data_IF_674130843434
#
_entry.id   IF_674130843434
#
_cell.length_a   1.000
_cell.length_b   1.000
_cell.length_c   1.000
_cell.angle_alpha   90.00
_cell.angle_beta   90.00
_cell.angle_gamma   90.00
#
_symmetry.space_group_name_H-M   'P 1'
#
loop_
_entity.id
_entity.type
_entity.pdbx_description
1 polymer ?
#
# COMPACT_ATOMS: atom_id res chain seq x y z
N UNK A 1 -21.83 -19.29 0.07
CA UNK A 1 -21.56 -19.26 1.65
C UNK A 1 -20.13 -18.23 1.97
N UNK A 2 -20.52 -17.49 2.49
CA UNK A 2 -19.70 -16.68 3.09
C UNK A 2 -18.33 -17.14 3.39
N UNK A 3 -17.17 -17.11 2.96
CA UNK A 3 -16.08 -17.64 3.41
C UNK A 3 -15.87 -17.24 5.04
N UNK A 4 -15.25 -18.42 5.73
CA UNK A 4 -15.24 -18.29 7.54
C UNK A 4 -13.83 -17.00 7.38
N UNK A 5 -14.40 -16.72 8.88
CA UNK A 5 -13.40 -15.52 9.04
C UNK A 5 -12.11 -15.81 9.47
N UNK A 6 -11.38 -14.95 9.15
CA UNK A 6 -9.56 -15.24 9.47
C UNK A 6 -9.25 -15.87 11.06
N UNK A 7 -9.94 -15.24 11.29
CA UNK A 7 -10.25 -15.57 13.06
C UNK A 7 -11.44 -15.24 14.03
N UNK A 8 -11.58 -15.78 14.91
CA UNK A 8 -13.09 -15.18 16.07
C UNK A 8 -12.87 -13.57 15.86
N UNK A 9 -14.17 -13.08 15.37
CA UNK A 9 -14.09 -11.62 16.23
C UNK A 9 -14.82 -11.73 17.02
N UNK A 10 -14.43 -10.56 17.81
CA UNK A 10 -14.60 -9.80 19.04
C UNK A 10 -15.18 -8.37 18.58
N UNK A 11 -16.70 -8.02 18.48
CA UNK A 11 -16.50 -6.45 18.14
C UNK A 11 -16.32 -5.60 19.48
N UNK A 12 -15.96 -4.51 19.21
CA UNK A 12 -15.46 -3.87 20.19
C UNK A 12 -16.63 -3.26 21.30
N UNK A 13 -16.68 -2.76 22.05
CA UNK A 13 -18.06 -2.77 23.52
C UNK A 13 -17.23 -1.35 23.86
N UNK A 14 -18.75 -0.90 24.51
CA UNK A 14 -19.10 0.49 25.08
C UNK A 14 -17.83 0.46 26.25
N UNK A 15 -17.47 1.47 25.98
CA UNK A 15 -16.08 2.01 27.14
C UNK A 15 -14.63 1.45 26.25
N UNK A 16 -14.42 0.24 25.58
CA UNK A 16 -13.06 0.28 24.95
C UNK A 16 -12.48 1.31 24.09
N UNK A 17 -11.33 1.43 24.17
CA UNK A 17 -10.48 2.20 23.62
C UNK A 17 -10.75 1.67 22.03
N UNK A 18 -10.77 3.16 21.46
CA UNK A 18 -10.75 2.81 19.82
C UNK A 18 -9.80 2.29 19.41
N UNK A 19 -10.29 1.66 18.20
CA UNK A 19 -9.12 0.51 17.38
C UNK A 19 -8.01 2.26 16.58
N UNK A 20 -6.85 2.21 16.68
CA UNK A 20 -6.02 3.01 16.23
C UNK A 20 -5.54 3.15 14.76
N UNK A 21 -6.53 3.59 13.82
CA UNK A 21 -6.14 3.09 12.05
C UNK A 21 -4.70 3.85 11.61
N UNK A 22 -3.96 4.73 12.20
CA UNK A 22 -2.70 5.80 11.94
C UNK A 22 -1.96 4.42 11.32
N UNK A 23 -1.69 3.29 11.40
CA UNK A 23 -0.82 1.77 10.23
C UNK A 23 -1.44 2.27 9.45
N UNK A 24 -3.29 2.10 9.28
CA UNK A 24 -3.11 1.78 8.05
C UNK A 24 -3.29 2.83 7.34
N UNK A 25 -3.74 4.20 7.63
CA UNK A 25 -3.42 5.58 6.82
C UNK A 25 -1.88 5.79 6.51
N UNK A 26 -0.83 5.52 7.08
CA UNK A 26 0.48 5.64 7.22
C UNK A 26 0.87 4.28 5.60
N UNK A 27 0.22 3.42 5.80
CA UNK A 27 0.15 1.86 4.54
C UNK A 27 -0.42 2.85 3.03
N UNK A 28 -1.65 3.44 3.81
CA UNK A 28 -2.09 4.17 2.56
C UNK A 28 -1.20 5.28 1.97
N UNK A 29 -0.72 6.69 2.61
CA UNK A 29 0.57 7.66 2.22
C UNK A 29 1.22 6.88 1.04
N UNK A 30 1.83 5.68 2.06
CA UNK A 30 3.02 5.34 1.53
C UNK A 30 2.72 4.55 0.06
N UNK A 31 0.99 3.64 -0.28
CA UNK A 31 1.01 3.54 -1.53
C UNK A 31 0.85 4.73 -2.35
N UNK A 32 -0.16 5.39 -2.40
CA UNK A 32 -0.73 6.48 -2.76
C UNK A 32 0.73 7.47 -3.70
N UNK A 33 1.32 7.60 -2.32
CA UNK A 33 2.76 8.38 -2.44
C UNK A 33 4.10 7.57 -3.50
N UNK A 34 3.64 6.01 -3.66
CA UNK A 34 4.81 5.49 -4.63
C UNK A 34 3.97 5.37 -6.19
N UNK A 35 2.55 5.25 -5.91
CA UNK A 35 1.45 5.51 -7.32
C UNK A 35 2.23 6.71 -8.41
N UNK A 36 1.92 8.20 -7.62
CA UNK A 36 2.22 9.32 -7.40
C UNK A 36 3.40 9.36 -8.08
N UNK A 37 4.86 8.50 -7.70
CA UNK A 37 5.66 9.03 -7.89
C UNK A 37 6.21 8.14 -9.62
N UNK A 38 5.83 6.93 -9.46
CA UNK A 38 5.89 5.99 -10.83
C UNK A 38 4.86 7.20 -11.73
N UNK A 39 3.87 7.48 -12.10
CA UNK A 39 3.42 8.35 -12.88
C UNK A 39 4.26 9.54 -13.17
N UNK A 40 4.55 10.25 -12.26
CA UNK A 40 5.47 11.57 -12.38
C UNK A 40 6.89 11.05 -13.57
N UNK A 41 7.42 9.72 -12.66
CA UNK A 41 8.68 9.59 -13.60
C UNK A 41 8.60 8.85 -15.10
N UNK A 42 6.64 7.41 -15.02
CA UNK A 42 6.62 7.60 -16.47
C UNK A 42 6.61 8.76 -17.34
N UNK A 43 5.90 10.07 -17.01
CA UNK A 43 5.20 11.15 -17.34
C UNK A 43 7.13 11.46 -17.80
N UNK A 44 7.89 11.93 -17.09
CA UNK A 44 9.04 12.26 -17.22
C UNK A 44 9.83 11.42 -18.68
N UNK A 45 10.03 10.25 -18.47
CA UNK A 45 10.32 9.97 -19.64
C UNK A 45 9.13 9.57 -21.14
N UNK A 46 8.25 9.57 -20.94
CA UNK A 46 6.87 9.86 -22.12
C UNK A 46 7.46 11.52 -22.92
N UNK A 47 7.96 12.25 -21.72
CA UNK A 47 8.52 13.61 -22.27
C UNK A 47 9.77 13.55 -22.71
N UNK A 48 10.27 12.75 -23.31
CA UNK A 48 11.95 12.20 -23.69
C UNK A 48 12.61 12.37 -22.99
N UNK A 49 12.69 12.38 -21.51
CA UNK A 49 13.81 12.10 -20.35
C UNK A 49 14.89 11.36 -20.69
N UNK A 50 16.18 11.48 -20.87
CA UNK A 50 16.81 10.22 -21.12
C UNK A 50 17.87 9.91 -19.55
N UNK A 51 17.58 8.24 -19.20
CA UNK A 51 18.08 7.60 -18.11
C UNK A 51 19.34 7.17 -17.73
N UNK A 52 19.73 7.25 -17.40
CA UNK A 52 21.30 6.27 -17.05
C UNK A 52 20.51 4.99 -16.79
N UNK A 53 20.85 3.54 -17.30
CA UNK A 53 20.29 2.21 -17.56
C UNK A 53 20.29 1.84 -16.17
N UNK A 54 21.15 2.51 -15.06
CA UNK A 54 20.99 1.88 -13.51
C UNK A 54 19.46 2.67 -13.02
N UNK A 55 18.75 4.55 -13.30
CA UNK A 55 18.17 4.89 -13.38
C UNK A 55 16.84 3.98 -13.52
N UNK A 56 16.68 3.41 -14.96
CA UNK A 56 15.91 2.77 -15.57
C UNK A 56 15.55 1.55 -14.88
N UNK A 57 16.47 1.11 -14.39
CA UNK A 57 16.87 -0.39 -13.87
C UNK A 57 15.69 -0.20 -12.28
N UNK A 58 16.11 0.98 -11.77
CA UNK A 58 15.32 1.24 -10.87
C UNK A 58 13.86 1.41 -10.19
N UNK A 59 13.63 2.22 -11.39
CA UNK A 59 12.48 2.71 -11.45
C UNK A 59 11.51 1.28 -12.04
N UNK A 60 11.87 0.48 -12.71
CA UNK A 60 10.90 -0.62 -13.31
C UNK A 60 11.06 -1.53 -11.83
N UNK A 61 12.03 -2.08 -11.01
CA UNK A 61 12.11 -2.26 -10.17
C UNK A 61 11.11 -2.09 -8.54
N UNK A 62 11.62 -0.47 -8.54
CA UNK A 62 10.31 0.29 -7.45
C UNK A 62 9.12 0.16 -8.47
N UNK A 63 8.91 -0.34 -9.47
CA UNK A 63 7.52 -0.02 -9.91
C UNK A 63 6.57 -1.27 -10.18
N UNK A 64 7.70 -2.23 -10.30
CA UNK A 64 7.02 -3.78 -9.90
C UNK A 64 7.02 -3.83 -8.26
N UNK A 65 7.75 -3.49 -7.11
CA UNK A 65 7.32 -3.30 -6.05
C UNK A 65 5.93 -2.99 -5.18
N UNK A 66 5.86 -2.08 -5.82
CA UNK A 66 4.59 -0.79 -5.80
C UNK A 66 3.34 -1.30 -6.24
N UNK A 67 3.14 -2.00 -7.86
CA UNK A 67 2.21 -2.33 -7.90
C UNK A 67 1.77 -4.08 -7.59
N UNK A 68 2.82 -4.49 -6.65
CA UNK A 68 2.57 -6.28 -5.88
C UNK A 68 1.78 -5.38 -4.39
N UNK A 69 2.72 -4.08 -4.13
CA UNK A 69 2.24 -3.79 -2.75
C UNK A 69 0.61 -3.83 -2.73
N UNK A 70 0.29 -2.79 -4.03
CA UNK A 70 -1.30 -2.40 -3.81
C UNK A 70 -1.99 -3.59 -4.33
N UNK A 71 -1.74 -4.45 -5.30
CA UNK A 71 -2.40 -5.74 -5.23
C UNK A 71 -2.37 -6.65 -4.21
N UNK A 72 -1.66 -6.49 -3.28
CA UNK A 72 -1.91 -7.30 -2.27
C UNK A 72 -2.55 -6.55 -0.68
N UNK A 73 -2.60 -5.47 -0.76
CA UNK A 73 -3.13 -4.70 0.12
C UNK A 73 -5.00 -5.02 -0.38
N UNK A 74 -5.39 -4.32 -1.36
CA UNK A 74 -6.45 -4.48 -2.04
C UNK A 74 -6.69 -6.00 -1.68
N UNK A 75 -6.11 -7.61 -2.06
CA UNK A 75 -6.54 -8.73 -1.99
C UNK A 75 -6.93 -8.58 -0.12
N UNK A 76 -5.98 -7.99 0.77
CA UNK A 76 -5.98 -8.64 2.40
C UNK A 76 -7.02 -7.36 2.78
N UNK A 77 -7.65 -6.40 2.19
CA UNK A 77 -8.64 -5.94 2.75
C UNK A 77 -10.16 -6.95 2.37
N UNK A 78 -10.16 -7.42 0.80
CA UNK A 78 -11.15 -8.66 0.20
C UNK A 78 -11.37 -9.83 1.28
N UNK A 79 -10.08 -10.39 1.43
CA UNK A 79 -10.17 -11.65 2.59
C UNK A 79 -10.41 -11.34 3.69
N UNK A 80 -9.49 -10.25 4.14
CA UNK A 80 -10.12 -9.97 5.98
C UNK A 80 -10.65 -8.51 6.43
N UNK A 81 -10.04 -7.81 6.05
CA UNK A 81 -10.22 -6.27 6.28
C UNK A 81 -12.24 -6.25 6.47
N UNK A 82 -12.40 -6.52 4.86
CA UNK A 82 -14.00 -6.54 4.72
C UNK A 82 -14.96 -7.61 5.84
N UNK A 83 -14.64 -8.74 5.78
CA UNK A 83 -14.87 -9.84 6.90
C UNK A 83 -15.12 -9.20 8.39
N UNK A 84 -13.93 -9.30 8.13
CA UNK A 84 -13.70 -8.68 10.00
C UNK A 84 -15.02 -7.49 10.71
N UNK A 85 -14.26 -6.35 8.99
CA UNK A 85 -15.34 -4.66 9.43
C UNK A 85 -16.78 -5.32 9.63
N UNK A 86 -17.44 -5.92 8.56
CA UNK A 86 -18.51 -6.45 8.73
C UNK A 86 -19.43 -7.27 9.94
N UNK A 87 -18.39 -8.48 9.93
CA UNK A 87 -18.80 -8.83 11.52
C UNK A 87 -19.13 -8.18 12.58
N UNK A 88 -17.76 -6.87 12.71
CA UNK A 88 -18.02 -6.23 14.00
C UNK A 88 -19.03 -5.02 13.78
N UNK A 89 -19.20 -4.77 12.59
CA UNK A 89 -20.77 -3.48 12.43
C UNK A 89 -21.62 -3.83 12.96
N UNK A 90 -22.14 -5.30 12.29
CA UNK A 90 -23.46 -6.15 12.78
C UNK A 90 -24.50 -5.38 12.05
N UNK A 91 -25.47 -4.81 13.27
CA UNK A 91 -26.75 -4.31 12.99
C UNK A 91 -26.51 -2.21 12.47
N UNK A 92 -25.15 -2.04 12.37
CA UNK A 92 -24.90 -0.86 12.46
C UNK A 92 -24.68 -1.01 10.57
N UNK A 93 -24.49 -1.71 9.86
CA UNK A 93 -23.81 -1.83 8.47
C UNK A 93 -22.95 -1.20 8.30
N UNK A 94 -22.42 -1.71 7.20
CA UNK A 94 -21.42 -1.16 6.54
C UNK A 94 -21.22 -1.44 4.70
N UNK A 95 -21.40 -0.38 3.93
CA UNK A 95 -21.74 -0.61 2.32
C UNK A 95 -20.32 -0.92 1.99
N UNK A 96 -19.61 -2.29 1.83
CA UNK A 96 -17.97 -2.11 1.28
C UNK A 96 -18.15 -2.54 -0.46
N UNK A 97 -19.63 -2.48 -1.01
CA UNK A 97 -19.25 -3.28 -2.46
C UNK A 97 -18.97 -1.99 -3.21
N UNK A 98 -19.11 -0.94 -2.93
CA UNK A 98 -18.54 0.36 -4.01
C UNK A 98 -16.65 0.24 -4.14
N UNK A 99 -16.58 -0.36 -2.73
CA UNK A 99 -14.66 -0.59 -2.34
C UNK A 99 -13.99 -1.78 -3.13
N UNK A 100 -15.47 -2.89 -2.97
CA UNK A 100 -14.64 -3.93 -3.76
C UNK A 100 -15.12 -4.27 -5.26
N UNK A 101 -15.90 -3.43 -5.91
CA UNK A 101 -15.88 -2.72 -7.27
C UNK A 101 -14.74 -2.30 -7.33
N UNK A 102 -14.26 -1.15 -6.45
CA UNK A 102 -13.20 -0.60 -7.26
C UNK A 102 -12.01 -1.36 -6.96
N UNK A 103 -11.44 -2.43 -6.35
CA UNK A 103 -10.85 -3.39 -6.40
C UNK A 103 -10.25 -4.06 -7.56
N UNK A 104 -11.74 -4.48 -7.84
CA UNK A 104 -11.97 -5.22 -9.46
C UNK A 104 -11.32 -4.04 -10.48
N UNK A 105 -11.15 -3.02 -10.86
CA UNK A 105 -10.74 -1.95 -11.60
C UNK A 105 -9.16 -1.92 -11.35
N UNK A 106 -8.67 -1.79 -9.94
CA UNK A 106 -7.88 -1.67 -9.35
C UNK A 106 -6.68 -2.91 -9.99
N UNK A 107 -7.59 -4.72 -10.06
CA UNK A 107 -6.62 -5.26 -10.40
C UNK A 107 -6.79 -5.13 -11.90
N UNK A 108 -7.06 -4.61 -12.88
CA UNK A 108 -7.51 -4.49 -14.94
C UNK A 108 -6.33 -3.60 -14.79
N UNK A 109 -6.24 -2.04 -13.95
CA UNK A 109 -5.12 -1.33 -14.11
C UNK A 109 -3.74 -1.66 -13.83
N UNK A 110 -3.25 -3.17 -12.69
CA UNK A 110 -2.18 -3.46 -12.15
C UNK A 110 -1.70 -4.65 -13.23
N UNK A 111 -2.79 -5.19 -13.67
CA UNK A 111 -2.03 -6.22 -14.81
C UNK A 111 -1.40 -5.01 -16.23
N UNK A 112 -2.58 -4.35 -16.47
CA UNK A 112 -1.97 -3.59 -18.00
C UNK A 112 -0.52 -2.50 -17.63
N UNK A 113 -0.19 -2.32 -16.15
CA UNK A 113 0.73 -1.53 -15.65
C UNK A 113 1.81 -2.02 -15.61
N UNK A 114 1.50 -3.71 -15.15
CA UNK A 114 2.95 -4.97 -15.16
C UNK A 114 3.11 -5.15 -16.29
N UNK A 115 2.32 -5.11 -17.50
CA UNK A 115 2.31 -5.21 -19.39
C UNK A 115 3.46 -4.14 -19.28
N UNK A 116 3.10 -2.85 -19.31
CA UNK A 116 3.81 -1.64 -19.83
C UNK A 116 5.19 -1.08 -19.20
N UNK A 117 5.32 -1.75 -17.94
CA UNK A 117 6.42 -1.46 -17.39
C UNK A 117 7.56 -2.87 -17.79
N UNK A 118 6.77 -4.26 -18.68
CA UNK A 118 7.77 -4.86 -18.97
C UNK A 118 8.28 -4.53 -20.08
N UNK A 119 6.89 -3.73 -20.98
CA UNK A 119 7.49 -3.03 -22.39
C UNK A 119 8.84 -2.17 -21.80
N UNK A 120 8.11 -1.32 -21.33
CA UNK A 120 9.13 -0.15 -20.98
C UNK A 120 10.67 -0.96 -20.73
N UNK A 121 10.73 -1.77 -20.06
CA UNK A 121 12.30 -2.40 -19.56
C UNK A 121 12.88 -2.86 -20.73
N UNK A 122 12.31 -3.58 -21.69
CA UNK A 122 13.19 -3.99 -23.01
C UNK A 122 12.96 -2.67 -23.91
N UNK A 123 12.28 -1.62 -24.18
CA UNK A 123 12.38 -0.43 -24.93
C UNK A 123 11.74 0.73 -23.90
N UNK A 124 12.55 1.68 -24.06
CA UNK A 124 12.31 3.00 -23.35
C UNK A 124 11.18 3.65 -24.68
N UNK A 125 11.16 3.46 -25.77
CA UNK A 125 9.91 3.97 -26.97
C UNK A 125 8.85 3.59 -25.88
N UNK A 126 8.29 2.67 -25.24
CA UNK A 126 6.93 2.43 -24.42
C UNK A 126 6.62 3.34 -23.31
N UNK A 127 7.46 4.40 -22.97
CA UNK A 127 7.40 5.28 -22.12
C UNK A 127 5.68 5.91 -22.02
N UNK A 128 5.18 6.51 -23.24
CA UNK A 128 4.26 6.98 -23.41
C UNK A 128 3.29 6.13 -23.22
N UNK A 129 2.54 4.94 -23.19
CA UNK A 129 1.96 3.50 -22.64
C UNK A 129 1.97 3.29 -21.29
N UNK A 130 3.29 3.18 -20.81
CA UNK A 130 3.65 3.43 -19.19
C UNK A 130 2.96 4.66 -18.29
N UNK A 131 3.70 5.89 -19.17
CA UNK A 131 3.06 6.90 -18.34
C UNK A 131 1.64 7.29 -18.17
N UNK A 132 0.69 6.71 -19.27
CA UNK A 132 -0.84 6.53 -19.52
C UNK A 132 -1.42 5.68 -18.68
N UNK A 133 -1.11 4.63 -18.30
CA UNK A 133 -1.64 3.56 -17.44
C UNK A 133 -0.85 4.25 -16.13
N UNK A 134 -0.07 4.27 -15.49
CA UNK A 134 0.66 4.74 -14.81
C UNK A 134 -0.14 6.17 -14.10
N UNK A 135 -0.46 6.78 -14.63
CA UNK A 135 -1.14 7.91 -14.42
C UNK A 135 -2.71 7.38 -13.82
N UNK A 136 -3.12 6.93 -14.99
CA UNK A 136 -5.36 6.04 -14.57
C UNK A 136 -4.14 5.73 -13.10
N UNK A 137 -3.68 4.19 -13.18
CA UNK A 137 -3.51 3.77 -11.66
C UNK A 137 -3.22 4.95 -10.61
N UNK A 138 -2.35 5.87 -10.70
CA UNK A 138 -2.56 6.90 -9.55
C UNK A 138 -3.54 7.56 -9.04
N UNK A 139 -4.54 7.88 -9.94
CA UNK A 139 -6.08 8.90 -9.80
C UNK A 139 -6.61 7.74 -9.10
N UNK A 140 -7.28 6.41 -9.39
CA UNK A 140 -8.03 5.54 -9.30
C UNK A 140 -7.63 5.20 -8.07
N UNK A 141 -6.21 4.61 -7.73
CA UNK A 141 -5.79 4.18 -6.41
C UNK A 141 -6.21 5.34 -5.30
N UNK A 142 -6.02 6.63 -5.78
CA UNK A 142 -6.07 8.11 -4.73
C UNK A 142 -7.50 7.82 -4.70
N UNK A 143 -8.09 8.07 -5.24
CA UNK A 143 -9.75 8.22 -5.19
C UNK A 143 -10.10 7.21 -4.43
N UNK A 144 -9.87 5.87 -4.62
CA UNK A 144 -10.25 4.70 -3.57
C UNK A 144 -9.75 4.31 -2.52
N UNK A 145 -8.35 5.14 -2.29
CA UNK A 145 -8.02 5.61 -0.60
C UNK A 145 -9.02 6.22 0.06
N UNK A 146 -9.25 7.30 -1.09
CA UNK A 146 -9.99 8.51 0.20
C UNK A 146 -11.46 8.30 0.41
N UNK A 147 -11.94 7.20 -0.46
CA UNK A 147 -13.19 6.44 -0.27
C UNK A 147 -13.17 5.84 0.79
N UNK A 148 -12.16 5.02 1.02
CA UNK A 148 -11.84 3.91 1.94
C UNK A 148 -11.81 4.41 3.12
N UNK A 149 -10.89 5.62 3.29
CA UNK A 149 -10.78 6.60 4.61
C UNK A 149 -11.40 7.36 4.98
N UNK A 150 -12.38 7.49 4.22
CA UNK A 150 -13.78 8.24 4.41
C UNK A 150 -14.55 7.44 5.02
N UNK A 151 -15.17 6.28 4.63
CA UNK A 151 -16.42 5.33 4.60
C UNK A 151 -16.30 4.69 6.36
N UNK A 152 -14.45 3.82 5.78
CA UNK A 152 -14.30 2.36 6.60
C UNK A 152 -13.93 3.16 7.88
N UNK A 153 -13.01 4.04 7.91
CA UNK A 153 -12.47 4.70 9.14
C UNK A 153 -13.08 4.89 10.25
N UNK A 154 -14.42 5.12 10.29
CA UNK A 154 -15.14 5.83 11.50
C UNK A 154 -16.11 4.08 11.69
N UNK A 155 -15.98 3.45 11.25
CA UNK A 155 -16.88 1.88 11.03
C UNK A 155 -15.76 1.03 11.57
N UNK A 156 -14.07 1.48 11.85
CA UNK A 156 -12.95 0.80 12.12
C UNK A 156 -13.39 1.47 13.91
N UNK A 157 -12.96 2.62 14.20
CA UNK A 157 -12.72 3.23 15.43
C UNK A 157 -13.91 2.57 16.41
N UNK A 158 -15.48 2.75 15.57
CA UNK A 158 -16.80 2.44 16.44
C UNK A 158 -16.52 1.31 16.61
N UNK A 159 -16.73 0.05 15.28
CA UNK A 159 -16.93 -1.43 16.21
C UNK A 159 -16.31 -2.26 16.15
N UNK A 160 -14.84 -2.07 15.45
CA UNK A 160 -13.81 -2.90 15.62
C UNK A 160 -12.91 -3.22 16.94
N UNK A 161 -12.75 -4.18 17.57
CA UNK A 161 -11.84 -3.68 18.58
C UNK A 161 -10.15 -3.76 18.45
N UNK A 162 -9.33 -3.03 19.29
CA UNK A 162 -7.90 -2.81 19.58
C UNK A 162 -7.52 -4.24 18.85
N UNK A 163 -7.84 -5.61 19.42
CA UNK A 163 -7.17 -6.50 19.27
C UNK A 163 -7.55 -7.29 17.95
N UNK A 164 -9.16 -7.00 17.56
CA UNK A 164 -9.39 -7.32 15.89
C UNK A 164 -8.77 -6.55 14.86
N UNK A 165 -8.57 -5.25 15.28
CA UNK A 165 -7.56 -4.69 13.74
C UNK A 165 -5.69 -5.50 13.96
N UNK A 166 -5.38 -5.14 15.43
CA UNK A 166 -4.05 -6.32 15.42
C UNK A 166 -3.94 -7.19 15.27
N UNK A 167 -4.53 -7.93 14.89
CA UNK A 167 -4.96 -9.46 14.51
C UNK A 167 -4.71 -8.83 12.53
N UNK A 168 -5.46 -8.09 11.97
CA UNK A 168 -5.04 -7.69 10.78
C UNK A 168 -3.90 -7.19 10.64
N UNK A 169 -3.42 -6.44 11.06
CA UNK A 169 -2.43 -6.17 10.46
C UNK A 169 -0.87 -7.19 10.75
N UNK A 170 -1.60 -7.99 12.22
CA UNK A 170 -0.63 -9.24 12.21
C UNK A 170 -0.63 -10.26 10.34
N UNK A 171 -1.76 -10.34 10.50
CA UNK A 171 -1.62 -11.43 8.72
C UNK A 171 -0.97 -10.15 7.75
N UNK A 172 -1.35 -9.20 7.78
CA UNK A 172 -0.13 -8.64 6.86
C UNK A 172 0.98 -8.40 6.69
N UNK A 173 1.41 -8.80 8.05
CA UNK A 173 2.97 -8.22 8.07
C UNK A 173 3.12 -10.17 7.95
N UNK A 174 2.88 -11.34 8.15
CA UNK A 174 2.78 -12.33 7.60
C UNK A 174 3.11 -12.97 5.86
N UNK A 175 2.28 -11.79 5.50
CA UNK A 175 1.64 -12.40 4.08
C UNK A 175 3.14 -12.36 3.03
N UNK A 176 4.24 -11.36 3.81
CA UNK A 176 5.33 -10.87 2.81
C UNK A 176 6.20 -11.70 2.75
N UNK A 177 7.05 -12.36 1.97
CA UNK A 177 8.28 -12.64 1.97
C UNK A 177 9.35 -11.73 2.61
N UNK A 178 10.69 -12.32 3.25
CA UNK A 178 11.24 -11.25 3.91
C UNK A 178 12.01 -10.26 3.00
N UNK A 179 12.36 -10.43 1.79
CA UNK A 179 12.59 -8.76 0.48
C UNK A 179 11.79 -8.19 1.04
N UNK A 180 10.18 -8.16 0.73
CA UNK A 180 9.30 -7.36 0.46
C UNK A 180 9.02 -6.89 1.90
N UNK A 181 8.98 -7.45 2.95
CA UNK A 181 8.99 -7.18 4.19
C UNK A 181 9.73 -5.96 4.63
N UNK A 182 10.80 -5.96 3.92
CA UNK A 182 12.19 -5.37 4.13
C UNK A 182 12.07 -4.15 3.03
N UNK A 183 11.56 -4.06 2.21
CA UNK A 183 11.28 -3.04 1.05
C UNK A 183 10.27 -1.90 2.11
N UNK A 184 8.93 -2.85 1.77
CA UNK A 184 7.44 -1.97 2.59
C UNK A 184 7.99 -1.96 3.96
N UNK A 185 8.75 -1.96 4.87
CA UNK A 185 9.02 -1.19 6.11
C UNK A 185 9.96 -0.20 5.95
N UNK A 186 11.10 0.00 4.60
CA UNK A 186 12.39 1.18 4.40
C UNK A 186 11.20 1.85 4.27
N UNK A 187 10.02 1.85 3.39
CA UNK A 187 9.26 2.58 2.18
C UNK A 187 8.10 3.28 3.05
N UNK A 188 7.62 2.62 4.19
CA UNK A 188 6.52 3.35 5.15
C UNK A 188 7.13 4.20 6.18
N UNK A 189 8.58 3.63 6.26
CA UNK A 189 8.88 4.57 7.54
C UNK A 189 9.31 5.85 6.89
N UNK A 190 9.58 5.41 5.82
CA UNK A 190 10.48 6.59 4.91
C UNK A 190 9.19 7.64 4.37
N UNK A 191 7.77 7.29 4.70
CA UNK A 191 6.44 7.94 4.44
C UNK A 191 6.14 8.75 5.49
N UNK A 192 6.54 8.28 6.41
CA UNK A 192 6.46 9.13 7.78
C UNK A 192 6.00 10.65 7.63
N UNK A 193 5.43 11.31 8.45
CA UNK A 193 5.12 12.64 8.06
C UNK A 193 6.09 13.37 9.30
N UNK A 194 6.86 12.67 9.95
CA UNK A 194 7.84 13.18 11.23
C UNK A 194 8.12 12.40 12.38
N UNK A 195 8.93 12.74 12.81
CA UNK A 195 9.69 11.94 13.41
C UNK A 195 8.74 11.41 14.99
N UNK A 196 7.25 11.81 15.34
CA UNK A 196 6.73 11.91 16.22
C UNK A 196 6.06 10.26 15.56
N UNK A 197 5.39 10.37 14.27
CA UNK A 197 4.58 8.87 13.73
C UNK A 197 5.76 8.26 13.67
N UNK A 198 6.64 8.22 13.10
CA UNK A 198 7.99 7.24 12.72
C UNK A 198 8.43 6.77 14.09
N UNK A 199 8.90 7.47 15.12
CA UNK A 199 8.55 6.95 16.53
C UNK A 199 7.80 5.75 16.88
N UNK A 200 6.57 6.52 16.55
CA UNK A 200 5.25 5.31 16.86
C UNK A 200 5.24 4.35 15.96
N UNK A 201 5.79 4.02 14.65
CA UNK A 201 5.71 2.70 14.09
C UNK A 201 7.05 2.25 14.20
N UNK A 202 7.74 2.64 14.79
CA UNK A 202 9.18 1.80 15.83
C UNK A 202 8.70 1.26 16.96
N UNK A 203 8.05 1.86 17.61
CA UNK A 203 7.38 1.12 19.16
C UNK A 203 6.33 -0.17 18.83
N UNK A 204 5.32 0.04 17.77
CA UNK A 204 4.62 -1.18 17.09
C UNK A 204 5.49 -2.16 16.64
N UNK A 205 7.18 -2.22 15.91
CA UNK A 205 7.80 -2.68 14.98
C UNK A 205 8.18 -3.66 16.03
N UNK A 206 8.35 -5.29 15.97
CA UNK A 206 8.62 -5.93 16.77
C UNK A 206 10.67 -5.76 16.25
N UNK A 207 11.46 -6.03 17.19
CA UNK A 207 12.76 -5.88 17.61
C UNK A 207 13.22 -6.26 16.00
N UNK A 208 13.40 -7.34 16.25
CA UNK A 208 14.42 -8.40 14.82
C UNK A 208 13.75 -7.29 13.31
N UNK A 209 12.63 -6.65 13.08
CA UNK A 209 12.44 -5.86 11.87
C UNK A 209 12.91 -4.34 11.91
N UNK A 210 13.02 -4.18 13.52
CA UNK A 210 13.83 -2.54 13.65
C UNK A 210 15.23 -2.63 13.07
N UNK A 211 15.81 -3.98 13.19
CA UNK A 211 17.50 -4.62 13.01
C UNK A 211 17.09 -4.52 11.43
N UNK A 212 16.55 -5.14 10.68
CA UNK A 212 16.43 -5.52 9.28
C UNK A 212 16.28 -4.12 8.86
N UNK A 213 15.19 -2.91 9.27
CA UNK A 213 14.76 -1.32 8.61
C UNK A 213 16.26 -0.84 8.70
N UNK A 214 17.10 -0.84 9.59
CA UNK A 214 17.92 -0.03 9.72
C UNK A 214 19.17 -0.28 8.98
N UNK A 215 19.43 -1.73 8.34
CA UNK A 215 20.03 -2.54 7.81
C UNK A 215 20.03 -2.17 6.30
N UNK A 216 18.80 -1.83 5.92
CA UNK A 216 17.98 -1.59 4.41
C UNK A 216 18.07 -0.41 4.22
N UNK A 217 17.84 0.47 5.02
CA UNK A 217 17.33 1.71 5.11
C UNK A 217 18.76 2.60 4.22
N UNK A 218 20.00 2.89 4.03
CA UNK A 218 20.59 2.88 2.74
C UNK A 218 20.30 2.38 1.68
N UNK A 219 19.96 1.28 1.67
CA UNK A 219 20.09 0.65 0.25
C UNK A 219 18.87 1.20 -0.40
N UNK A 220 17.45 1.36 0.45
CA UNK A 220 16.55 2.05 0.14
C UNK A 220 16.80 3.26 -0.03
N UNK A 221 17.11 4.92 0.63
CA UNK A 221 17.66 5.99 0.27
C UNK A 221 17.93 5.84 -1.28
N UNK A 222 19.25 5.40 -1.46
CA UNK A 222 19.78 4.83 -2.89
C UNK A 222 19.01 4.35 -3.63
N UNK A 223 17.91 3.58 -3.69
CA UNK A 223 16.62 3.32 -4.84
C UNK A 223 16.23 4.73 -4.62
N UNK A 224 15.18 4.81 -4.07
CA UNK A 224 14.33 6.22 -3.73
C UNK A 224 14.80 7.42 -4.95
N UNK A 225 16.14 7.65 -4.16
CA UNK A 225 16.90 8.88 -4.38
C UNK A 225 17.22 8.52 -6.26
N UNK A 226 17.50 7.66 -7.09
CA UNK A 226 17.59 7.14 -7.92
C UNK A 226 16.61 7.81 -9.19
N UNK A 227 14.92 6.75 -8.30
CA UNK A 227 13.39 6.86 -9.41
C UNK A 227 13.39 8.05 -8.68
N UNK A 228 13.70 9.07 -8.05
CA UNK A 228 13.55 10.50 -8.05
C UNK A 228 14.29 11.73 -8.94
N UNK A 229 15.45 10.76 -9.41
CA UNK A 229 16.03 11.89 -10.50
C UNK A 229 16.75 12.53 -9.70
N UNK A 230 17.08 12.55 -7.85
CA UNK A 230 17.60 13.33 -7.50
C UNK A 230 19.13 12.49 -7.03
N UNK A 231 20.09 13.44 -7.57
CA UNK A 231 21.50 13.16 -7.60
C UNK A 231 22.16 14.43 -7.18
#
# INVERSE_FOLDING_TARGET
MTAPLPFPVTPRRPGEPEADVARLALAHRALRGGCRMLADVAEEAAAGATWSPERRRAVVGFGRAVLREVQAHTAREDAVLWPVTAACAGAHGVDLEPLTEDHAVLRGLLLRAGTALTAFAADPGAAPALAAVLGELAVVFDEHVEEEEREVFPVLRRCVSVRDLARYEAVCARGSGLRQAAFALAWVADSCAGPAERAGLLAATPRPLRLLLRATGPRWRRRRDLVAGSQ
#
